data_IF_566922409815
#
_entry.id   IF_566922409815
#
_cell.length_a   1.000
_cell.length_b   1.000
_cell.length_c   1.000
_cell.angle_alpha   90.00
_cell.angle_beta   90.00
_cell.angle_gamma   90.00
#
_symmetry.space_group_name_H-M   'P 1'
#
loop_
_entity.id
_entity.type
_entity.pdbx_description
1 polymer ?
#
# COMPACT_ATOMS: atom_id res chain seq x y z
N UNK A 1 5.46 -15.79 16.63
CA UNK A 1 5.54 -16.19 15.30
C UNK A 1 5.81 -14.65 14.65
N UNK A 2 7.09 -14.91 13.60
CA UNK A 2 6.65 -13.11 12.85
C UNK A 2 6.19 -13.64 11.43
N UNK A 3 5.54 -14.60 10.93
CA UNK A 3 4.81 -14.47 9.92
C UNK A 3 3.81 -13.37 10.02
N UNK A 4 3.05 -13.27 8.62
CA UNK A 4 3.93 -13.38 7.67
C UNK A 4 4.61 -12.10 7.24
N UNK A 5 5.49 -12.42 6.41
CA UNK A 5 7.27 -11.66 6.33
C UNK A 5 7.01 -10.59 4.82
N UNK A 6 7.32 -9.95 5.30
CA UNK A 6 7.47 -8.60 4.48
C UNK A 6 8.84 -8.57 3.68
N UNK A 7 9.89 -9.17 3.89
CA UNK A 7 10.95 -9.62 3.55
C UNK A 7 11.99 -10.22 4.53
N UNK A 8 12.88 -10.77 3.71
CA UNK A 8 14.28 -11.71 4.74
C UNK A 8 14.31 -10.70 5.97
N UNK A 9 13.86 -11.06 7.34
CA UNK A 9 14.72 -10.70 8.79
C UNK A 9 13.17 -9.79 9.04
N UNK A 10 12.13 -9.74 8.26
CA UNK A 10 10.98 -8.56 8.82
C UNK A 10 9.67 -9.35 8.89
N UNK A 11 8.58 -9.02 9.35
CA UNK A 11 7.66 -9.48 9.60
C UNK A 11 6.58 -8.67 8.85
N UNK A 12 5.73 -8.74 7.99
CA UNK A 12 4.83 -7.98 7.21
C UNK A 12 3.90 -6.99 8.42
N UNK A 13 3.53 -7.17 9.84
CA UNK A 13 2.76 -6.36 10.17
C UNK A 13 3.91 -5.26 11.18
N UNK A 14 5.01 -6.09 11.12
CA UNK A 14 5.88 -4.71 11.85
C UNK A 14 6.56 -3.87 10.64
N UNK A 15 6.49 -4.44 9.80
CA UNK A 15 6.89 -2.97 8.02
C UNK A 15 5.88 -2.56 7.88
N UNK A 16 4.54 -2.86 7.89
CA UNK A 16 3.37 -2.23 7.99
C UNK A 16 3.14 -0.88 8.91
N UNK A 17 3.68 -1.25 10.48
CA UNK A 17 3.67 -0.23 11.27
C UNK A 17 4.94 0.64 11.23
N UNK A 18 6.42 0.10 10.50
CA UNK A 18 7.09 1.04 10.03
C UNK A 18 6.49 2.28 9.14
N UNK A 19 5.69 1.51 8.32
CA UNK A 19 5.89 2.65 6.87
C UNK A 19 4.79 3.61 6.91
N UNK A 20 3.28 3.17 8.05
CA UNK A 20 3.09 3.72 8.89
C UNK A 20 2.97 4.87 9.51
N UNK A 21 3.89 4.55 10.77
CA UNK A 21 4.73 5.52 11.19
C UNK A 21 5.12 6.74 10.74
N UNK A 22 5.76 6.38 9.26
CA UNK A 22 7.06 7.19 8.84
C UNK A 22 5.83 8.35 7.78
N UNK A 23 4.74 7.25 7.15
CA UNK A 23 4.04 7.87 6.26
C UNK A 23 3.06 9.18 7.30
N UNK A 24 2.69 8.70 8.16
CA UNK A 24 1.78 9.85 9.43
C UNK A 24 2.63 11.11 9.82
N UNK A 25 4.32 10.98 9.87
CA UNK A 25 5.35 12.14 9.62
C UNK A 25 5.23 13.13 8.66
N UNK A 26 4.43 13.04 7.35
CA UNK A 26 4.87 13.34 6.11
C UNK A 26 3.06 13.85 5.89
N UNK A 27 2.08 13.54 6.52
CA UNK A 27 0.42 13.86 6.40
C UNK A 27 0.45 14.79 7.07
N UNK A 28 1.03 16.26 7.60
CA UNK A 28 0.71 17.33 8.42
C UNK A 28 -0.62 18.02 8.29
N UNK A 29 -0.94 18.67 8.93
CA UNK A 29 -2.60 19.37 8.48
C UNK A 29 -2.28 19.73 7.01
N UNK A 30 -1.36 20.48 6.95
CA UNK A 30 -1.23 21.46 5.77
C UNK A 30 -1.09 20.28 4.42
N UNK A 31 -0.73 19.14 4.67
CA UNK A 31 -0.66 18.38 3.75
C UNK A 31 -1.94 17.97 3.46
N UNK A 32 -2.88 17.45 4.26
CA UNK A 32 -4.16 16.78 4.16
C UNK A 32 -5.26 17.83 3.77
N UNK A 33 -5.40 19.26 4.39
CA UNK A 33 -5.69 20.04 3.33
C UNK A 33 -5.63 20.32 2.41
N UNK A 34 -4.06 20.58 1.88
CA UNK A 34 -4.07 20.73 0.72
C UNK A 34 -4.83 19.51 -0.26
N UNK A 35 -4.54 18.33 -0.33
CA UNK A 35 -5.26 17.44 -0.46
C UNK A 35 -6.65 17.39 -0.86
N UNK A 36 -7.42 17.50 0.35
CA UNK A 36 -9.16 18.04 0.46
C UNK A 36 -9.44 19.34 -0.32
N UNK A 37 -8.72 20.10 0.03
CA UNK A 37 -9.42 21.17 -1.19
C UNK A 37 -9.01 20.95 -3.12
N UNK A 38 -7.51 19.96 -3.43
CA UNK A 38 -8.34 19.53 -4.55
C UNK A 38 -9.07 18.68 -5.00
N UNK A 39 -9.24 17.62 -3.87
CA UNK A 39 -10.17 16.96 -4.05
C UNK A 39 -11.22 17.63 -4.01
N UNK A 40 -11.87 18.65 -3.54
CA UNK A 40 -13.54 19.06 -3.54
C UNK A 40 -12.98 19.69 -4.92
N UNK A 41 -12.44 21.06 -5.38
CA UNK A 41 -11.99 21.48 -6.42
C UNK A 41 -12.59 20.73 -7.71
N UNK A 42 -11.57 19.48 -8.28
CA UNK A 42 -11.82 18.22 -8.98
C UNK A 42 -13.37 17.82 -8.77
N UNK A 43 -13.83 17.68 -7.75
CA UNK A 43 -15.62 17.52 -7.26
C UNK A 43 -16.25 18.34 -7.86
N UNK A 44 -15.91 19.66 -8.10
CA UNK A 44 -16.73 20.77 -8.55
C UNK A 44 -17.54 21.36 -7.79
N UNK A 45 -17.42 21.04 -6.12
CA UNK A 45 -17.71 21.56 -4.92
C UNK A 45 -18.95 20.88 -4.13
N UNK A 46 -18.98 19.73 -5.15
CA UNK A 46 -20.42 18.39 -4.55
C UNK A 46 -19.56 18.02 -2.92
N UNK A 47 -18.45 18.46 -2.49
CA UNK A 47 -18.19 17.70 -1.42
C UNK A 47 -17.07 19.24 -0.52
N UNK A 48 -17.91 19.53 0.88
CA UNK A 48 -17.22 20.16 1.31
C UNK A 48 -16.06 19.79 1.96
N UNK A 49 -14.53 20.72 1.77
CA UNK A 49 -13.38 20.67 2.14
C UNK A 49 -13.37 19.68 3.50
N UNK A 50 -14.42 20.94 4.67
CA UNK A 50 -14.29 20.50 5.83
C UNK A 50 -14.47 18.88 6.54
N UNK A 51 -14.90 18.32 5.44
CA UNK A 51 -15.57 16.64 6.18
C UNK A 51 -14.07 16.18 5.35
N UNK A 52 -13.19 16.37 4.28
CA UNK A 52 -12.58 15.70 3.29
C UNK A 52 -11.17 15.15 4.32
N UNK A 53 -10.83 15.92 5.67
CA UNK A 53 -9.29 15.45 6.43
C UNK A 53 -9.75 14.18 6.94
N UNK A 54 -10.36 14.00 7.03
CA UNK A 54 -10.36 12.37 7.95
C UNK A 54 -10.50 11.50 6.79
N UNK A 55 -10.75 11.44 5.70
CA UNK A 55 -11.31 10.61 4.09
C UNK A 55 -10.01 10.74 3.91
N UNK A 56 -8.70 11.50 3.49
CA UNK A 56 -7.65 11.84 2.92
C UNK A 56 -6.90 10.71 3.93
N UNK A 57 -6.86 11.19 5.13
CA UNK A 57 -6.29 10.56 6.12
C UNK A 57 -6.07 9.01 5.99
N UNK A 58 -7.53 8.80 5.86
CA UNK A 58 -7.70 7.31 5.53
C UNK A 58 -7.56 6.54 4.25
N UNK A 59 -7.95 7.56 3.01
CA UNK A 59 -7.12 6.85 2.19
C UNK A 59 -5.56 6.54 1.80
N UNK A 60 -4.90 7.12 2.45
CA UNK A 60 -3.49 7.14 2.67
C UNK A 60 -3.10 6.05 3.86
N UNK A 61 -3.24 6.12 4.48
CA UNK A 61 -3.36 5.03 5.81
C UNK A 61 -3.81 3.29 5.26
N UNK A 62 -5.03 3.78 4.67
CA UNK A 62 -5.70 1.95 4.14
C UNK A 62 -4.61 1.80 2.97
N UNK A 63 -4.08 2.67 1.96
CA UNK A 63 -3.15 2.21 1.32
C UNK A 63 -2.02 1.84 1.74
N UNK A 64 -1.19 2.47 2.77
CA UNK A 64 0.35 2.18 3.71
C UNK A 64 -0.37 0.34 4.34
N UNK A 65 -1.49 0.52 4.46
CA UNK A 65 -1.70 -1.01 5.41
C UNK A 65 -2.04 -2.02 4.13
N UNK A 66 -2.65 -1.77 3.51
CA UNK A 66 -3.09 -2.78 2.28
C UNK A 66 -1.96 -2.68 0.89
N UNK A 67 -0.54 -2.17 0.94
CA UNK A 67 0.19 -2.30 0.27
C UNK A 67 0.92 -3.57 -0.36
N UNK A 68 1.40 -4.15 0.69
CA UNK A 68 2.25 -5.42 0.96
C UNK A 68 1.00 -6.22 1.84
N UNK A 69 0.12 -6.40 1.59
CA UNK A 69 -1.20 -7.49 1.93
C UNK A 69 -0.50 -8.65 1.08
N UNK A 70 -0.31 -8.44 -0.33
CA UNK A 70 -0.33 -9.69 -1.17
C UNK A 70 0.79 -10.64 -0.86
N UNK A 71 1.90 -10.26 0.03
CA UNK A 71 2.98 -10.91 0.69
C UNK A 71 2.29 -11.60 1.71
N UNK A 72 1.64 -11.79 2.24
CA UNK A 72 1.16 -12.63 2.99
C UNK A 72 0.24 -14.06 2.28
N UNK A 73 -0.31 -13.98 1.18
CA UNK A 73 -0.43 -14.85 0.53
C UNK A 73 0.18 -16.52 0.84
N UNK A 74 0.21 -17.64 0.85
CA UNK A 74 0.65 -18.98 1.42
C UNK A 74 1.84 -19.04 0.38
N UNK A 75 1.73 -18.82 -0.71
CA UNK A 75 1.76 -19.75 -1.52
C UNK A 75 3.54 -18.76 -1.92
N UNK A 76 3.49 -17.87 -1.08
CA UNK A 76 5.02 -17.09 -0.87
C UNK A 76 5.87 -17.17 0.08
N UNK A 77 5.02 -17.30 1.47
CA UNK A 77 5.07 -17.45 2.90
C UNK A 77 6.09 -18.95 3.08
N UNK A 78 5.15 -19.78 2.31
CA UNK A 78 5.69 -21.07 2.30
C UNK A 78 7.10 -21.33 1.71
N UNK A 79 8.39 -19.91 1.54
CA UNK A 79 9.59 -20.16 0.81
C UNK A 79 10.56 -19.15 2.26
N UNK A 80 9.29 -18.83 3.50
CA UNK A 80 9.94 -18.31 4.21
C UNK A 80 9.63 -19.03 5.81
N UNK A 81 11.12 -19.47 6.68
CA UNK A 81 10.43 -19.95 7.65
C UNK A 81 10.16 -19.08 8.88
N UNK A 82 9.72 -19.44 9.72
CA UNK A 82 8.79 -18.61 11.29
C UNK A 82 10.00 -17.28 11.83
N UNK A 83 11.03 -17.22 11.37
CA UNK A 83 11.51 -16.21 11.73
C UNK A 83 11.89 -15.12 10.25
N UNK A 84 10.78 -15.21 9.48
CA UNK A 84 11.13 -14.19 8.07
C UNK A 84 12.71 -15.02 7.51
N UNK A 85 13.21 -16.19 7.48
CA UNK A 85 14.44 -15.69 6.88
C UNK A 85 14.17 -16.75 5.71
N UNK A 86 14.83 -16.47 4.42
CA UNK A 86 14.44 -17.62 3.74
C UNK A 86 15.38 -18.85 3.61
N UNK A 87 14.35 -19.81 3.23
CA UNK A 87 14.42 -21.23 3.66
C UNK A 87 15.46 -21.45 2.48
N UNK A 88 15.62 -20.91 1.29
CA UNK A 88 16.59 -21.30 0.14
C UNK A 88 16.93 -19.98 -0.67
N UNK A 89 18.05 -19.35 -0.53
CA UNK A 89 18.84 -18.25 -1.26
C UNK A 89 18.33 -18.22 -2.67
N UNK A 90 17.80 -17.27 -3.16
CA UNK A 90 17.73 -16.79 -4.64
C UNK A 90 16.23 -17.32 -5.09
N UNK A 91 15.29 -18.27 -4.14
CA UNK A 91 13.83 -18.61 -4.31
C UNK A 91 12.87 -17.78 -3.46
N UNK A 92 13.67 -16.41 -2.94
CA UNK A 92 12.61 -16.08 -2.09
C UNK A 92 12.29 -15.03 -2.56
N UNK A 93 10.72 -14.48 -2.31
CA UNK A 93 10.00 -13.27 -3.44
C UNK A 93 8.92 -13.41 -2.99
N UNK A 94 7.90 -12.16 -3.98
CA UNK A 94 6.84 -11.68 -3.78
C UNK A 94 6.30 -11.28 -5.44
N UNK A 95 6.61 -12.17 -6.42
CA UNK A 95 6.27 -11.69 -7.52
C UNK A 95 4.41 -11.36 -7.86
N UNK A 96 4.20 -9.86 -8.03
CA UNK A 96 3.29 -9.38 -8.39
C UNK A 96 2.22 -8.93 -6.97
N UNK A 97 2.72 -8.67 -5.86
CA UNK A 97 2.32 -9.11 -4.58
C UNK A 97 1.62 -7.65 -5.14
N UNK A 98 1.87 -7.01 -5.39
CA UNK A 98 0.82 -5.04 -5.29
C UNK A 98 -0.13 -5.45 -6.24
N UNK A 99 -0.21 -6.21 -6.86
CA UNK A 99 -1.38 -6.62 -7.94
C UNK A 99 -2.83 -7.11 -6.98
N UNK A 100 -1.84 -8.48 -5.91
CA UNK A 100 -2.54 -9.24 -5.47
C UNK A 100 -3.18 -8.31 -4.07
N UNK A 101 -2.47 -7.41 -3.84
CA UNK A 101 -2.74 -6.24 -2.50
C UNK A 101 -3.81 -5.30 -3.04
N UNK A 102 -3.89 -4.82 -3.95
CA UNK A 102 -4.93 -4.25 -4.55
C UNK A 102 -5.77 -4.56 -5.40
N UNK A 103 -6.28 -5.89 -5.26
CA UNK A 103 -7.00 -6.91 -5.31
C UNK A 103 -7.82 -6.64 -4.22
N UNK A 104 -7.37 -7.36 -3.45
CA UNK A 104 -7.04 -7.27 -1.64
C UNK A 104 -8.71 -6.31 -1.45
N UNK A 105 -7.34 -5.17 -1.88
CA UNK A 105 -7.40 -3.70 -1.34
C UNK A 105 -9.17 -3.25 -2.02
N UNK A 106 -9.62 -3.71 -3.46
CA UNK A 106 -10.55 -3.27 -4.36
C UNK A 106 -11.81 -4.12 -3.38
N UNK A 107 -11.42 -5.27 -3.56
CA UNK A 107 -13.08 -5.92 -2.86
C UNK A 107 -13.17 -5.79 -1.37
N UNK A 108 -12.39 -4.87 -0.69
CA UNK A 108 -12.38 -4.93 0.56
C UNK A 108 -13.15 -3.42 -0.13
N UNK A 109 -13.06 -2.45 -0.34
CA UNK A 109 -13.56 -0.83 -0.40
C UNK A 109 -14.48 -0.84 -1.20
N UNK A 110 -15.23 -1.77 -2.18
CA UNK A 110 -16.16 -2.08 -2.99
C UNK A 110 -17.64 -2.64 -1.72
N UNK A 111 -16.79 -3.44 -0.74
CA UNK A 111 -17.57 -4.01 0.76
C UNK A 111 -18.46 -2.93 1.53
N UNK A 112 -17.47 -1.84 1.84
CA UNK A 112 -17.65 -0.68 2.07
C UNK A 112 -18.70 0.12 1.06
N UNK A 113 -18.96 0.14 0.24
CA UNK A 113 -19.61 0.80 -0.74
C UNK A 113 -20.81 1.94 -0.22
N UNK A 114 -22.10 0.95 0.43
CA UNK A 114 -23.02 1.04 1.00
C UNK A 114 -22.98 2.47 1.73
N UNK A 115 -21.61 1.89 2.56
CA UNK A 115 -21.69 2.74 3.41
C UNK A 115 -20.91 4.17 3.65
N UNK A 116 -19.75 3.79 2.24
CA UNK A 116 -19.24 5.31 2.24
C UNK A 116 -20.34 6.42 1.14
N UNK A 117 -21.60 5.46 0.63
CA UNK A 117 -22.32 6.32 -0.26
C UNK A 117 -23.40 7.32 0.89
N UNK A 118 -23.40 6.30 2.09
CA UNK A 118 -24.59 6.80 3.03
C UNK A 118 -24.04 8.12 4.20
N UNK A 119 -22.74 7.70 4.19
CA UNK A 119 -21.83 8.70 5.36
C UNK A 119 -21.29 10.08 4.17
N UNK A 120 -21.11 9.64 3.15
CA UNK A 120 -19.65 10.61 2.05
C UNK A 120 -20.45 11.45 1.00
N UNK A 121 -21.47 10.61 1.12
CA UNK A 121 -22.64 10.52 -0.54
C UNK A 121 -21.68 10.29 -1.93
N UNK A 122 -22.92 9.85 -2.88
CA UNK A 122 -21.88 9.05 -3.87
C UNK A 122 -20.94 9.88 -4.71
N UNK A 123 -20.81 11.42 -4.70
CA UNK A 123 -19.97 12.22 -5.11
C UNK A 123 -17.80 11.65 -4.66
N UNK A 124 -17.73 10.91 -3.50
CA UNK A 124 -16.76 10.68 -3.35
C UNK A 124 -16.66 9.07 -3.47
N UNK A 125 -17.36 8.47 -3.94
CA UNK A 125 -17.38 6.89 -4.18
C UNK A 125 -16.27 6.02 -5.06
N UNK A 126 -16.61 7.06 -5.96
CA UNK A 126 -15.21 6.77 -7.26
C UNK A 126 -14.38 6.85 -6.40
N UNK A 127 -13.61 8.32 -6.10
CA UNK A 127 -12.46 8.65 -5.85
C UNK A 127 -11.93 7.95 -4.30
N UNK A 128 -12.69 7.17 -3.44
CA UNK A 128 -12.35 6.13 -2.06
C UNK A 128 -12.04 4.89 -2.68
N UNK A 129 -12.43 4.65 -3.74
CA UNK A 129 -11.99 3.26 -3.73
C UNK A 129 -11.08 3.22 -5.45
N UNK A 130 -10.96 4.44 -5.93
CA UNK A 130 -9.99 4.21 -7.27
C UNK A 130 -8.72 4.69 -6.63
N UNK A 131 -8.83 6.04 -5.64
CA UNK A 131 -7.29 6.71 -5.42
C UNK A 131 -6.38 5.37 -4.76
N UNK A 132 -7.10 4.27 -3.58
CA UNK A 132 -5.82 4.30 -2.61
C UNK A 132 -5.51 2.89 -3.42
N UNK A 133 -6.65 2.44 -4.58
CA UNK A 133 -6.21 0.74 -5.48
C UNK A 133 -4.75 1.37 -6.41
N UNK A 134 -4.94 2.25 -7.04
CA UNK A 134 -4.15 3.09 -7.99
C UNK A 134 -3.04 3.24 -7.63
N UNK A 135 -2.94 3.83 -6.14
CA UNK A 135 -1.31 4.12 -5.37
C UNK A 135 -0.95 2.55 -4.74
N UNK A 136 -1.72 1.77 -4.24
CA UNK A 136 -1.09 0.49 -4.00
C UNK A 136 -0.79 -0.34 -5.46
N UNK A 137 -1.23 -0.04 -6.47
CA UNK A 137 -0.94 -0.74 -7.68
C UNK A 137 0.02 -0.09 -8.14
N UNK A 138 0.76 0.81 -8.06
CA UNK A 138 1.97 1.53 -8.55
C UNK A 138 2.76 1.80 -7.44
N UNK A 139 2.91 1.48 -5.79
CA UNK A 139 3.87 1.49 -5.26
C UNK A 139 4.88 1.14 -5.25
N UNK A 140 5.47 -0.16 -6.42
CA UNK A 140 7.14 -0.17 -6.59
C UNK A 140 7.26 0.35 -8.11
N UNK A 141 6.74 0.80 -8.72
CA UNK A 141 6.88 1.58 -9.83
C UNK A 141 6.85 3.30 -9.81
N UNK A 142 8.29 3.88 -10.53
CA UNK A 142 8.47 4.93 -10.90
C UNK A 142 6.77 5.53 -11.37
N UNK A 143 6.57 6.95 -10.77
CA UNK A 143 5.60 7.14 -10.56
C UNK A 143 4.45 7.16 -12.38
N UNK A 144 3.56 6.33 -12.18
CA UNK A 144 3.12 5.63 -13.94
C UNK A 144 1.87 6.56 -14.00
N UNK A 145 1.44 6.94 -14.51
CA UNK A 145 0.05 7.02 -15.24
C UNK A 145 -0.79 6.29 -15.31
N UNK A 146 -2.23 6.04 -15.23
CA UNK A 146 -3.41 5.51 -14.88
C UNK A 146 -2.99 4.67 -16.51
N UNK A 147 -2.79 4.85 -17.63
CA UNK A 147 -2.74 4.27 -18.55
C UNK A 147 -1.85 3.34 -18.67
N UNK A 148 -0.96 3.78 -18.27
CA UNK A 148 0.43 2.48 -17.93
C UNK A 148 0.24 0.98 -17.12
N UNK A 149 -0.69 1.83 -16.01
CA UNK A 149 -1.28 0.83 -14.87
C UNK A 149 -2.51 0.04 -15.60
N UNK A 150 -3.34 0.34 -16.55
CA UNK A 150 -4.22 0.32 -17.07
C UNK A 150 -3.54 -1.68 -17.92
N UNK A 151 -2.46 -0.67 -18.48
CA UNK A 151 -1.48 -1.57 -19.69
C UNK A 151 -1.36 -3.27 -18.69
N UNK A 152 -0.50 -3.03 -17.40
CA UNK A 152 0.29 -3.88 -16.72
C UNK A 152 -0.63 -4.51 -16.51
N UNK A 153 -2.19 -4.61 -16.13
CA UNK A 153 -2.86 -5.33 -15.30
C UNK A 153 -3.53 -6.18 -16.66
N UNK A 154 -3.97 -5.13 -17.41
CA UNK A 154 -4.15 -6.05 -18.64
C UNK A 154 -3.48 -7.07 -19.39
N UNK A 155 -2.37 -6.90 -19.18
CA UNK A 155 -1.47 -7.14 -19.84
C UNK A 155 -1.36 -9.01 -18.50
N UNK A 156 -1.73 -8.78 -17.72
CA UNK A 156 -1.73 -9.95 -16.64
C UNK A 156 -3.50 -10.56 -16.93
N UNK A 157 -4.43 -10.00 -17.07
CA UNK A 157 -5.78 -10.50 -18.08
C UNK A 157 -5.43 -11.31 -19.27
N UNK A 158 -4.98 -10.58 -20.18
CA UNK A 158 -4.95 -10.98 -21.54
C UNK A 158 -3.76 -12.04 -21.53
N UNK A 159 -2.70 -12.23 -21.32
CA UNK A 159 -1.42 -12.86 -21.17
C UNK A 159 -1.81 -13.48 -19.35
N UNK A 160 -2.14 -15.04 -20.08
CA UNK A 160 -1.63 -15.80 -19.07
C UNK A 160 -0.37 -15.90 -19.19
N UNK A 161 0.42 -14.78 -18.16
CA UNK A 161 1.79 -15.23 -17.91
C UNK A 161 1.85 -16.87 -17.33
N UNK A 162 2.91 -17.23 -17.97
CA UNK A 162 2.29 -18.81 -17.18
C UNK A 162 3.28 -18.84 -15.25
N UNK A 163 3.73 -17.46 -14.73
CA UNK A 163 4.21 -17.57 -13.30
C UNK A 163 2.82 -16.92 -12.99
N UNK A 164 2.08 -16.38 -13.37
CA UNK A 164 0.99 -15.87 -12.53
C UNK A 164 -0.42 -16.72 -12.30
N UNK A 165 -0.43 -17.97 -13.60
CA UNK A 165 -0.92 -19.05 -13.76
C UNK A 165 -0.53 -20.01 -12.64
N UNK A 166 0.81 -20.35 -12.96
CA UNK A 166 1.37 -21.30 -11.76
C UNK A 166 0.61 -20.98 -10.41
N UNK A 167 1.06 -19.48 -9.94
CA UNK A 167 0.59 -19.22 -8.63
C UNK A 167 -0.64 -19.38 -8.54
N UNK A 168 -1.45 -19.46 -9.22
CA UNK A 168 -3.22 -19.54 -8.88
C UNK A 168 -3.26 -20.88 -9.04
N UNK A 169 -2.44 -21.58 -9.58
CA UNK A 169 -2.75 -23.51 -9.56
C UNK A 169 -2.51 -23.28 -8.21
N UNK A 170 -1.47 -22.86 -7.50
CA UNK A 170 -0.70 -23.39 -5.77
C UNK A 170 -1.78 -23.11 -5.22
N UNK A 171 -2.98 -22.10 -5.55
CA UNK A 171 -3.70 -21.54 -5.12
C UNK A 171 -3.27 -19.93 -4.18
N UNK A 172 -4.45 -19.07 -4.13
CA UNK A 172 -4.04 -18.03 -3.72
C UNK A 172 -5.09 -17.58 -2.58
N UNK A 173 -4.50 -17.80 -1.13
CA UNK A 173 -5.22 -17.45 -0.30
C UNK A 173 -4.46 -17.01 1.18
N UNK A 174 -5.15 -16.58 1.88
CA UNK A 174 -4.25 -16.15 3.45
C UNK A 174 -3.66 -17.36 4.28
N UNK A 175 -2.81 -18.03 4.66
CA UNK A 175 -2.53 -19.09 5.70
C UNK A 175 -3.29 -18.85 7.21
N UNK A 176 -3.56 -17.42 8.16
CA UNK A 176 -4.21 -17.44 8.64
C UNK A 176 -5.02 -15.99 8.64
N UNK A 177 -6.12 -15.76 7.90
CA UNK A 177 -6.88 -14.61 7.85
C UNK A 177 -6.88 -13.99 9.35
N UNK A 178 -7.85 -14.87 10.09
CA UNK A 178 -8.00 -14.18 11.21
C UNK A 178 -7.56 -13.22 12.38
N UNK A 179 -5.90 -14.01 12.20
CA UNK A 179 -4.50 -13.43 12.96
C UNK A 179 -4.22 -12.28 11.95
N UNK A 180 -4.09 -12.27 10.80
CA UNK A 180 -3.89 -11.02 9.63
C UNK A 180 -4.93 -9.90 9.89
N UNK A 181 -6.24 -10.23 9.95
CA UNK A 181 -7.40 -9.35 10.62
C UNK A 181 -7.49 -8.87 11.45
N UNK A 182 -6.78 -9.70 12.75
CA UNK A 182 -6.56 -8.89 14.02
C UNK A 182 -5.22 -8.15 14.07
N UNK A 183 -4.55 -8.65 13.53
CA UNK A 183 -3.42 -7.56 13.59
C UNK A 183 -3.33 -6.42 12.92
N UNK A 184 -4.10 -6.30 11.56
CA UNK A 184 -4.49 -4.94 10.96
C UNK A 184 -5.14 -4.33 11.34
N UNK A 185 -6.15 -4.34 12.42
CA UNK A 185 -7.13 -3.65 12.99
C UNK A 185 -6.30 -3.07 14.33
N UNK A 186 -5.40 -3.96 14.67
CA UNK A 186 -5.06 -3.03 15.97
C UNK A 186 -4.15 -1.47 15.41
N UNK A 187 -3.95 -1.31 14.07
CA UNK A 187 -3.52 -0.17 13.41
C UNK A 187 -4.41 1.63 13.74
N UNK A 188 -5.47 1.00 13.18
CA UNK A 188 -6.80 2.25 13.40
C UNK A 188 -8.34 1.17 13.18
N UNK A 189 -9.49 1.86 13.33
CA UNK A 189 -10.49 1.83 12.71
C UNK A 189 -10.17 2.55 11.23
N UNK A 190 -10.33 1.55 10.12
CA UNK A 190 -9.29 1.56 8.80
C UNK A 190 -9.77 2.37 8.29
N UNK A 191 -11.89 3.22 8.41
CA UNK A 191 -12.44 4.68 7.62
C UNK A 191 -13.01 4.80 8.79
N UNK A 192 -12.74 6.38 9.25
CA UNK A 192 -13.94 6.88 10.26
C UNK A 192 -15.10 6.74 10.16
N UNK A 193 -15.70 6.71 10.66
CA UNK A 193 -17.24 6.51 10.88
C UNK A 193 -17.62 4.84 10.29
N UNK A 194 -16.66 3.81 9.83
CA UNK A 194 -17.30 2.60 9.19
C UNK A 194 -16.30 1.79 10.31
N UNK A 195 -17.60 1.09 10.83
CA UNK A 195 -16.96 0.24 11.73
C UNK A 195 -16.86 -1.14 10.97
N UNK A 196 -15.67 -1.46 10.91
CA UNK A 196 -14.92 -2.90 10.77
C UNK A 196 -14.43 -3.58 11.62
N UNK A 197 -15.50 -4.66 11.65
CA UNK A 197 -14.57 -5.91 12.80
C UNK A 197 -14.11 -6.10 12.63
N UNK A 198 -13.35 -7.79 13.10
CA UNK A 198 -12.01 -8.35 12.43
C UNK A 198 -13.06 -9.87 11.95
N UNK A 199 -14.40 -10.21 12.22
CA UNK A 199 -15.07 -11.13 11.14
C UNK A 199 -15.55 -10.42 9.88
N UNK A 200 -15.40 -9.15 9.86
CA UNK A 200 -16.01 -8.73 8.09
C UNK A 200 -14.35 -8.64 7.78
N UNK A 201 -13.10 -8.56 8.17
CA UNK A 201 -12.08 -8.44 7.68
C UNK A 201 -11.96 -10.02 7.31
N UNK A 202 -11.69 -10.53 8.21
CA UNK A 202 -11.31 -11.72 8.35
C UNK A 202 -12.11 -13.02 7.02
N UNK A 203 -13.61 -12.61 7.00
CA UNK A 203 -13.93 -12.91 5.78
C UNK A 203 -13.56 -12.58 4.79
N UNK A 204 -13.90 -11.37 4.51
CA UNK A 204 -12.49 -11.12 3.26
C UNK A 204 -11.18 -11.53 3.11
N UNK A 205 -10.26 -11.59 3.88
CA UNK A 205 -9.36 -12.36 3.80
C UNK A 205 -9.33 -13.45 3.71
N UNK A 206 -10.35 -14.69 3.96
CA UNK A 206 -10.96 -15.89 4.01
C UNK A 206 -11.11 -16.15 2.08
N UNK A 207 -11.33 -15.13 1.37
CA UNK A 207 -11.43 -15.19 0.02
C UNK A 207 -10.09 -16.02 -0.82
N UNK A 208 -10.70 -17.35 -1.13
CA UNK A 208 -9.18 -17.86 -1.70
C UNK A 208 -10.10 -17.05 -3.17
N UNK A 209 -8.85 -16.49 -3.98
CA UNK A 209 -9.05 -16.45 -5.27
C UNK A 209 -8.46 -17.56 -6.12
N UNK A 210 -9.19 -17.83 -6.71
CA UNK A 210 -9.14 -18.91 -8.25
C UNK A 210 -8.71 -18.08 -9.27
N UNK A 211 -8.21 -18.56 -10.23
CA UNK A 211 -8.50 -17.95 -11.88
C UNK A 211 -9.84 -17.46 -12.22
N UNK A 212 -10.92 -17.65 -12.06
CA UNK A 212 -11.69 -16.88 -12.60
C UNK A 212 -12.10 -16.01 -11.31
N UNK A 213 -12.23 -15.70 -10.32
CA UNK A 213 -12.66 -14.65 -9.47
C UNK A 213 -11.13 -13.61 -9.64
N UNK A 214 -10.19 -13.80 -9.67
CA UNK A 214 -8.72 -13.17 -9.96
C UNK A 214 -9.00 -12.42 -11.53
N UNK A 215 -9.45 -12.88 -12.50
CA UNK A 215 -9.05 -12.33 -13.82
C UNK A 215 -10.32 -11.48 -13.78
N UNK A 216 -12.07 -11.89 -13.37
CA UNK A 216 -13.21 -11.37 -13.11
C UNK A 216 -12.65 -9.69 -12.21
N UNK A 217 -11.96 -10.10 -11.19
CA UNK A 217 -11.74 -8.89 -10.00
C UNK A 217 -10.72 -7.85 -11.23
N UNK A 218 -9.90 -8.17 -11.46
CA UNK A 218 -8.78 -7.79 -12.16
C UNK A 218 -9.77 -6.76 -14.16
N UNK A 219 -10.41 -7.56 -13.89
CA UNK A 219 -11.16 -6.93 -15.38
C UNK A 219 -11.85 -6.02 -14.65
N UNK A 220 -12.37 -5.96 -13.51
CA UNK A 220 -13.69 -4.56 -12.78
C UNK A 220 -12.29 -3.69 -12.71
N UNK A 221 -10.91 -4.25 -12.48
CA UNK A 221 -9.91 -2.50 -11.42
C UNK A 221 -10.01 -2.30 -12.75
N UNK A 222 -9.56 -2.99 -14.38
CA UNK A 222 -9.15 -2.27 -15.40
C UNK A 222 -10.30 -1.48 -15.62
N UNK A 223 -11.50 -1.51 -15.82
CA UNK A 223 -12.49 -1.20 -16.33
C UNK A 223 -13.08 -0.19 -15.67
N UNK A 224 -13.11 0.09 -14.26
CA UNK A 224 -13.23 1.45 -13.07
C UNK A 224 -11.70 2.35 -13.37
N UNK A 225 -10.79 1.66 -13.49
CA UNK A 225 -9.40 2.68 -14.03
C UNK A 225 -9.44 3.11 -15.32
N UNK A 226 -10.22 2.35 -16.53
CA UNK A 226 -10.76 3.54 -17.53
C UNK A 226 -11.56 4.56 -17.60
N UNK A 227 -12.25 4.46 -16.32
CA UNK A 227 -13.29 5.49 -16.09
C UNK A 227 -12.68 6.53 -15.73
N UNK A 228 -12.17 6.13 -13.98
CA UNK A 228 -10.80 7.28 -13.13
C UNK A 228 -10.52 8.40 -14.27
N UNK A 229 -9.40 7.33 -15.31
CA UNK A 229 -8.71 7.96 -15.85
C UNK A 229 -9.20 9.18 -16.60
N UNK A 230 -10.71 9.26 -17.05
CA UNK A 230 -10.74 10.72 -17.93
C UNK A 230 -11.51 11.94 -16.56
N UNK A 231 -11.74 10.81 -15.23
CA UNK A 231 -11.74 12.30 -14.37
C UNK A 231 -10.86 13.23 -13.47
N UNK A 232 -10.90 14.31 -13.32
CA UNK A 232 -10.01 15.25 -13.01
C UNK A 232 -9.36 14.88 -11.14
N UNK A 233 -9.97 14.11 -10.39
CA UNK A 233 -9.51 13.87 -9.63
C UNK A 233 -8.82 12.47 -9.71
N UNK A 234 -8.56 11.69 -10.82
CA UNK A 234 -7.59 11.08 -10.99
C UNK A 234 -6.17 11.16 -10.95
N UNK A 235 -5.65 12.39 -11.07
CA UNK A 235 -4.06 12.39 -11.05
C UNK A 235 -4.19 12.87 -8.91
N UNK A 236 -4.97 12.98 -8.65
CA UNK A 236 -4.56 13.09 -6.84
C UNK A 236 -4.05 11.71 -6.16
N UNK A 237 -4.72 10.92 -6.71
CA UNK A 237 -3.76 9.43 -6.23
C UNK A 237 -2.04 9.75 -6.31
N UNK A 238 -1.65 10.15 -7.14
CA UNK A 238 -0.23 10.69 -6.78
C UNK A 238 0.25 11.48 -5.41
N UNK A 239 -0.71 12.25 -4.67
CA UNK A 239 -0.89 12.73 -3.12
C UNK A 239 -0.92 11.64 -2.36
N UNK A 240 -1.61 10.50 -2.71
CA UNK A 240 -1.88 9.31 -1.64
C UNK A 240 -0.71 8.65 -1.83
N UNK A 241 0.23 8.18 -3.14
CA UNK A 241 1.39 7.44 -3.29
C UNK A 241 2.28 7.97 -2.70
N UNK A 242 2.31 9.12 -2.69
CA UNK A 242 3.50 9.83 -2.33
C UNK A 242 3.98 9.53 -0.46
N UNK A 243 3.16 9.52 0.51
CA UNK A 243 3.62 9.36 1.92
C UNK A 243 3.46 7.69 1.82
N UNK A 244 2.95 6.76 1.21
CA UNK A 244 3.48 5.29 0.91
C UNK A 244 4.33 4.94 0.52
N UNK A 245 4.84 5.57 -0.52
CA UNK A 245 6.19 5.34 -1.43
C UNK A 245 7.15 5.53 -0.06
N UNK A 246 6.90 6.96 0.20
CA UNK A 246 8.43 7.42 1.50
C UNK A 246 8.14 6.07 2.51
N UNK A 247 7.40 5.89 3.06
CA UNK A 247 7.25 5.36 4.17
C UNK A 247 7.20 3.61 3.89
N UNK A 248 7.46 3.31 2.77
CA UNK A 248 7.77 1.78 2.75
C UNK A 248 9.04 1.79 2.35
N UNK A 249 9.80 2.78 1.26
CA UNK A 249 11.28 3.17 1.31
C UNK A 249 11.78 3.11 2.56
N UNK A 250 11.50 4.07 3.23
CA UNK A 250 12.23 4.63 4.60
C UNK A 250 12.18 3.14 5.62
N UNK A 251 11.07 2.58 6.03
CA UNK A 251 11.21 1.46 6.40
C UNK A 251 12.22 0.62 6.27
N UNK A 252 11.89 -0.12 4.90
CA UNK A 252 12.42 -0.93 3.98
C UNK A 252 14.46 -1.00 4.40
N UNK A 253 14.64 0.36 4.38
CA UNK A 253 16.36 0.98 3.94
C UNK A 253 16.64 0.81 5.38
N UNK A 254 15.71 1.30 6.33
CA UNK A 254 16.20 1.73 7.74
C UNK A 254 16.40 -0.15 8.33
N UNK A 255 15.78 -1.01 7.97
CA UNK A 255 16.00 -2.58 8.56
C UNK A 255 16.70 -3.26 7.55
N UNK A 256 17.30 -2.81 6.31
CA UNK A 256 18.19 -3.55 5.40
C UNK A 256 19.26 -2.37 5.40
N UNK A 257 20.12 -1.96 6.22
CA UNK A 257 21.16 -1.28 6.01
C UNK A 257 22.45 -1.53 6.05
N UNK A 258 22.40 -3.20 6.98
CA UNK A 258 23.38 -3.38 6.56
C UNK A 258 23.64 -5.15 5.55
N UNK A 259 22.26 -4.83 4.86
CA UNK A 259 22.76 -6.45 3.64
C UNK A 259 23.66 -5.76 2.71
N UNK A 260 24.70 -6.97 2.04
CA UNK A 260 25.31 -6.75 1.30
C UNK A 260 25.24 -6.39 0.05
N UNK A 261 24.29 -6.56 -0.24
CA UNK A 261 23.68 -6.62 -1.25
C UNK A 261 22.57 -5.65 -1.98
N UNK A 262 22.57 -4.17 -0.89
CA UNK A 262 21.86 -3.29 -1.36
C UNK A 262 22.80 -2.13 -2.02
N UNK A 263 22.24 -1.79 -4.15
CA UNK A 263 22.55 -1.16 -4.55
C UNK A 263 23.09 0.27 -4.21
N UNK A 264 23.87 0.46 -4.23
CA UNK A 264 24.51 2.11 -3.62
C UNK A 264 23.65 3.29 -4.14
N UNK A 265 23.35 3.15 -5.54
CA UNK A 265 22.08 4.03 -5.91
C UNK A 265 20.88 4.30 -5.16
N UNK A 266 20.64 3.19 -4.96
CA UNK A 266 19.27 3.11 -4.01
C UNK A 266 19.26 3.43 -2.63
N UNK A 267 20.62 3.55 -2.06
CA UNK A 267 21.05 3.86 -0.52
C UNK A 267 21.35 5.11 -0.93
N UNK A 268 22.29 5.88 -1.90
CA UNK A 268 22.08 7.54 -1.69
C UNK A 268 20.35 7.90 -2.40
N UNK A 269 19.58 7.45 -3.05
CA UNK A 269 18.57 8.39 -3.23
C UNK A 269 17.11 7.74 -2.09
N UNK A 270 17.68 7.01 -0.90
CA UNK A 270 16.89 6.79 0.09
C UNK A 270 17.95 7.62 1.36
N UNK A 271 18.65 7.68 1.24
CA UNK A 271 19.55 8.79 1.79
C UNK A 271 18.68 10.22 1.94
N UNK A 272 18.45 10.76 0.54
CA UNK A 272 18.15 12.45 -0.10
C UNK A 272 16.73 12.23 0.51
N UNK A 273 16.09 10.81 0.31
CA UNK A 273 15.00 11.09 0.60
C UNK A 273 14.16 10.89 2.30
N UNK A 274 14.85 10.27 2.94
CA UNK A 274 14.37 9.66 4.31
C UNK A 274 15.23 10.57 5.08
N UNK A 275 16.68 11.29 4.94
CA UNK A 275 17.11 12.08 5.61
C UNK A 275 17.21 13.49 5.56
N UNK A 276 17.20 13.45 4.22
CA UNK A 276 17.31 15.35 3.68
C UNK A 276 16.06 15.86 3.94
N UNK A 277 14.74 14.56 2.88
CA UNK A 277 13.35 15.12 3.22
C UNK A 277 12.70 15.67 4.64
N UNK A 278 12.61 14.45 5.39
CA UNK A 278 12.36 13.92 6.94
C UNK A 278 12.67 15.26 7.44
N UNK A 279 14.02 15.52 7.79
CA UNK A 279 14.77 16.14 8.52
C UNK A 279 14.91 17.58 8.54
N UNK A 280 14.46 18.09 6.88
CA UNK A 280 14.40 19.71 7.11
C UNK A 280 12.78 20.06 7.67
N UNK A 281 11.83 19.24 7.55
CA UNK A 281 10.49 19.40 8.33
C UNK A 281 10.68 19.35 9.83
N UNK A 282 11.20 18.64 10.39
CA UNK A 282 11.38 17.80 11.99
C UNK A 282 12.03 18.43 12.59
N UNK A 283 13.38 19.48 12.22
CA UNK A 283 13.80 19.59 13.51
C UNK A 283 15.63 17.96 13.58
N UNK A 284 16.42 19.15 14.24
CA UNK A 284 17.08 18.00 14.99
C UNK A 284 17.00 17.12 15.62
N UNK A 285 15.33 16.50 16.16
CA UNK A 285 15.02 15.90 17.01
C UNK A 285 14.82 14.29 16.20
N UNK A 286 14.80 13.71 14.97
CA UNK A 286 14.86 12.85 14.53
C UNK A 286 16.14 12.22 14.66
N UNK A 287 16.47 11.96 15.56
CA UNK A 287 17.91 10.68 15.56
C UNK A 287 17.20 9.39 15.61
N UNK A 288 16.51 9.16 14.59
CA UNK A 288 14.98 8.21 15.01
C UNK A 288 15.66 7.11 13.78
N UNK A 289 16.30 7.23 12.53
CA UNK A 289 16.41 6.12 11.66
C UNK A 289 17.95 5.64 11.43
N UNK A 290 18.39 4.85 11.62
CA UNK A 290 19.98 4.23 11.38
C UNK A 290 20.15 4.79 10.61
N UNK A 291 19.73 4.48 8.97
CA UNK A 291 20.13 4.89 8.12
C UNK A 291 20.79 6.06 8.13
N UNK A 292 20.29 7.54 8.78
CA UNK A 292 20.59 8.38 8.94
C UNK A 292 21.37 8.79 9.56
N UNK A 293 22.24 7.78 10.96
CA UNK A 293 23.04 8.28 11.47
C UNK A 293 24.49 8.51 11.03
N UNK A 294 24.78 7.86 9.85
CA UNK A 294 25.97 7.61 9.45
C UNK A 294 26.16 9.10 8.78
N UNK A 295 25.45 10.25 9.03
CA UNK A 295 25.64 11.11 8.52
C UNK A 295 26.60 12.02 9.20
N UNK A 296 26.20 11.95 10.80
CA UNK A 296 26.94 13.15 11.45
C UNK A 296 28.42 12.37 11.84
N UNK A 297 29.04 11.23 11.31
CA UNK A 297 30.47 10.67 10.73
C UNK A 297 31.37 11.12 9.88
N UNK A 298 30.63 11.72 8.82
CA UNK A 298 31.12 12.23 7.76
C UNK A 298 31.22 13.65 6.95
N UNK A 299 30.80 14.40 7.69
CA UNK A 299 30.42 16.32 7.61
C UNK A 299 31.33 16.55 9.33
N UNK A 300 32.25 15.93 9.57
CA UNK A 300 33.34 16.21 10.58
C UNK A 300 34.56 15.58 10.47
N UNK A 301 35.03 16.13 9.25
CA UNK A 301 36.17 16.76 9.11
C UNK A 301 36.66 18.09 8.10
#
# INVERSE_FOLDING_TARGET
>A
MNKPCAFSGQSLISHIEGSLRIARMLISEGYVDTVSLRLAKTLRGKVDPGVLGDVVRDMIEISVIFHDIGKALKVFQDSYNDNCLCIREGRCGFPYHEIFSAIYLYMFLVGLSKDFSRLYGDALLEPMLMIPVASVINHMHALRSYRELKSEINSIVTRKTGDIARLIERGIYFEDPEGLAREILRFKDLYYGVKVNEDTLASLLRTRLDSTGMLSTAEQIVKEMGNASTQPWSKLYLLVLVPLSIGDSCDSADKRVSDPGEFGGRKAYIRELCCNSLGYYLGSSVGGLEICRDISRTMGD
#
